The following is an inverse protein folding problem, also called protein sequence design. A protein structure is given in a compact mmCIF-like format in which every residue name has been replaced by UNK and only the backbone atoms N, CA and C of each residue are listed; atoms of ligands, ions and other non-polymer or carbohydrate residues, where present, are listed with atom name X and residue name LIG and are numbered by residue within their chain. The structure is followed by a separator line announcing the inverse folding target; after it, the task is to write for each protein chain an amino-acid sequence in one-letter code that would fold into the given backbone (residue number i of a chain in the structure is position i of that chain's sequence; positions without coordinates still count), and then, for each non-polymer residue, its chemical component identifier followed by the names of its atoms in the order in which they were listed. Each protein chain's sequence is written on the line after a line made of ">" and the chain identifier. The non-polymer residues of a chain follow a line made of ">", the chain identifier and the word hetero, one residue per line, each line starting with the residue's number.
data_IF_780247548235
#
_entry.id   IF_780247548235
#
_cell.length_a   1.000
_cell.length_b   1.000
_cell.length_c   1.000
_cell.angle_alpha   90.00
_cell.angle_beta   90.00
_cell.angle_gamma   90.00
#
_symmetry.space_group_name_H-M   'P 1'
#
loop_
_entity.id
_entity.type
_entity.pdbx_description
1 polymer ?
#
# COMPACT_ATOMS: atom_id res chain seq x y z
N UNK A 1 -11.14 -20.78 -26.28
CA UNK A 1 -10.84 -19.72 -25.33
C UNK A 1 -9.77 -19.64 -24.83
N UNK A 2 -9.55 -17.77 -25.49
CA UNK A 2 -7.91 -17.53 -25.12
C UNK A 2 -8.19 -17.42 -23.64
N UNK A 3 -6.68 -17.73 -22.93
CA UNK A 3 -7.30 -17.15 -21.60
C UNK A 3 -7.69 -15.58 -21.69
N UNK A 4 -8.60 -15.05 -20.96
CA UNK A 4 -8.73 -13.83 -20.86
C UNK A 4 -7.66 -13.05 -19.73
N UNK A 5 -7.08 -11.94 -20.61
CA UNK A 5 -5.94 -11.24 -19.97
C UNK A 5 -6.35 -10.98 -18.74
N UNK A 6 -5.59 -11.30 -17.45
CA UNK A 6 -6.21 -10.88 -16.11
C UNK A 6 -6.80 -9.62 -15.68
N UNK A 7 -7.99 -9.53 -15.55
CA UNK A 7 -8.64 -8.12 -15.39
C UNK A 7 -7.95 -7.53 -14.42
N UNK A 8 -7.08 -6.23 -15.39
CA UNK A 8 -5.80 -5.64 -15.13
C UNK A 8 -6.52 -5.16 -12.96
N UNK A 9 -7.41 -4.44 -13.32
CA UNK A 9 -8.58 -3.55 -12.34
C UNK A 9 -8.41 -4.77 -11.25
N UNK A 10 -8.86 -6.36 -11.35
CA UNK A 10 -8.69 -6.91 -10.10
C UNK A 10 -7.59 -7.42 -9.72
N UNK A 11 -6.49 -7.67 -10.74
CA UNK A 11 -5.06 -7.87 -10.33
C UNK A 11 -4.52 -6.34 -9.03
N UNK A 12 -4.85 -5.48 -9.56
CA UNK A 12 -4.64 -4.19 -8.60
C UNK A 12 -5.18 -4.16 -7.45
N UNK A 13 -6.21 -4.61 -7.44
CA UNK A 13 -7.05 -4.45 -6.34
C UNK A 13 -6.85 -5.49 -5.39
N UNK A 14 -6.56 -6.94 -5.51
CA UNK A 14 -5.85 -8.01 -4.93
C UNK A 14 -4.58 -7.49 -4.78
N UNK A 15 -3.95 -7.12 -5.47
CA UNK A 15 -2.38 -6.22 -5.01
C UNK A 15 -2.15 -5.21 -3.52
N UNK A 16 -3.64 -4.40 -4.15
CA UNK A 16 -3.57 -3.30 -2.98
C UNK A 16 -4.34 -4.06 -1.35
N UNK A 17 -5.13 -4.91 -1.46
CA UNK A 17 -5.40 -5.91 -0.30
C UNK A 17 -4.48 -6.71 0.39
N UNK A 18 -3.65 -6.64 -0.57
CA UNK A 18 -2.63 -7.53 0.07
C UNK A 18 -1.51 -6.95 0.49
N UNK A 19 -1.08 -5.58 0.52
CA UNK A 19 -0.31 -5.15 0.85
C UNK A 19 -0.72 -4.01 2.03
N UNK A 20 -2.16 -4.06 2.14
CA UNK A 20 -2.53 -3.57 3.32
C UNK A 20 -2.75 -4.11 4.03
N UNK A 21 -2.91 -5.72 4.61
CA UNK A 21 -2.62 -6.62 5.39
C UNK A 21 -1.42 -6.55 6.03
N UNK A 22 -0.41 -7.20 4.59
CA UNK A 22 0.74 -6.64 5.16
C UNK A 22 1.62 -5.56 6.24
N UNK A 23 0.89 -4.14 5.78
CA UNK A 23 1.21 -3.12 6.26
C UNK A 23 0.65 -3.61 7.71
N UNK A 24 -0.23 -4.02 8.32
CA UNK A 24 -1.08 -4.49 9.23
C UNK A 24 0.01 -5.16 10.71
N UNK A 25 0.78 -6.18 9.94
CA UNK A 25 1.08 -7.23 10.35
C UNK A 25 3.26 -6.62 10.23
N UNK A 26 3.19 -5.64 9.40
CA UNK A 26 4.69 -5.01 9.66
C UNK A 26 4.59 -4.08 11.14
N UNK A 27 3.49 -3.07 11.40
CA UNK A 27 3.38 -1.92 12.43
C UNK A 27 3.68 -2.85 13.43
N UNK A 28 3.03 -4.41 13.47
CA UNK A 28 3.35 -5.14 15.50
C UNK A 28 4.54 -5.31 15.08
N UNK A 29 5.62 -5.21 14.36
CA UNK A 29 7.15 -5.92 14.49
C UNK A 29 7.73 -4.90 15.11
N UNK A 30 8.22 -3.96 14.35
CA UNK A 30 8.61 -2.80 15.33
C UNK A 30 10.35 -2.34 15.06
N UNK A 31 10.80 -3.17 13.70
CA UNK A 31 11.88 -3.33 13.62
C UNK A 31 12.38 -2.20 12.47
N UNK A 32 13.25 -1.69 12.62
CA UNK A 32 13.86 -0.66 11.21
C UNK A 32 13.19 -1.21 9.73
N UNK A 33 13.31 -2.30 9.57
CA UNK A 33 12.98 -2.83 8.17
C UNK A 33 11.76 -3.07 8.29
N UNK A 34 11.12 -3.20 9.07
CA UNK A 34 9.47 -3.27 8.84
C UNK A 34 9.02 -1.68 8.83
N UNK A 35 9.59 -0.78 9.36
CA UNK A 35 9.32 0.46 9.28
C UNK A 35 9.27 0.97 7.93
N UNK A 36 10.70 0.49 7.46
CA UNK A 36 11.17 0.86 6.25
C UNK A 36 9.68 0.92 5.21
N UNK A 37 9.61 -0.55 5.45
CA UNK A 37 8.66 -1.70 4.95
C UNK A 37 6.93 -0.36 4.86
N UNK A 38 7.02 -0.36 5.63
CA UNK A 38 5.45 0.37 5.82
C UNK A 38 5.44 1.83 5.33
N UNK A 39 6.75 2.59 5.22
CA UNK A 39 6.59 3.63 5.08
C UNK A 39 6.54 3.65 2.72
N UNK A 40 7.21 2.10 2.84
CA UNK A 40 6.94 2.26 1.21
C UNK A 40 5.56 1.67 0.48
N UNK A 41 5.03 1.13 2.05
CA UNK A 41 3.18 0.43 1.03
C UNK A 41 2.80 1.48 1.24
N UNK A 42 2.92 2.64 2.06
CA UNK A 42 2.16 4.12 2.92
C UNK A 42 2.41 4.64 1.30
N UNK A 43 3.55 4.75 0.62
CA UNK A 43 3.27 5.69 -0.31
C UNK A 43 3.25 5.35 -1.58
N UNK A 44 2.94 3.51 -1.99
CA UNK A 44 3.02 3.03 -3.10
C UNK A 44 1.00 3.20 -3.28
N UNK A 45 0.42 2.93 -2.02
CA UNK A 45 -0.97 3.38 -1.97
C UNK A 45 -1.92 4.73 -1.21
N UNK A 46 -0.80 5.60 -1.46
CA UNK A 46 -0.93 7.04 -1.31
C UNK A 46 -1.78 7.30 0.26
N UNK A 47 -1.24 6.73 1.25
CA UNK A 47 -2.09 6.58 2.28
C UNK A 47 -0.98 7.75 3.51
N UNK A 48 -0.31 8.39 2.82
CA UNK A 48 0.38 8.90 3.82
C UNK A 48 -0.52 10.81 3.47
N UNK A 49 -1.40 10.97 2.73
CA UNK A 49 -2.12 11.95 2.22
C UNK A 49 -2.95 13.42 3.74
N UNK A 50 -2.72 12.56 4.84
CA UNK A 50 -2.06 13.72 5.66
C UNK A 50 -1.22 14.68 5.70
N UNK A 51 -0.11 14.69 5.16
CA UNK A 51 0.93 15.91 4.80
C UNK A 51 0.67 16.77 3.02
N UNK A 52 -0.64 16.84 2.41
CA UNK A 52 -1.06 17.93 1.51
C UNK A 52 -0.33 19.37 1.76
N UNK A 53 0.99 20.05 1.50
CA UNK A 53 1.06 21.19 1.56
C UNK A 53 0.55 22.53 1.10
N UNK A 54 -0.81 22.11 1.46
CA UNK A 54 -1.88 23.16 1.29
C UNK A 54 -2.30 24.19 1.98
N UNK A 55 -2.33 23.72 3.56
CA UNK A 55 -2.92 24.31 4.97
C UNK A 55 -2.09 24.55 5.61
N UNK A 56 -1.05 25.52 5.40
CA UNK A 56 -1.40 26.78 6.23
C UNK A 56 -1.61 28.04 5.31
N UNK A 57 -2.39 28.50 6.01
CA UNK A 57 -3.00 29.96 5.85
C UNK A 57 -3.57 30.38 7.61
#
# INVERSE_FOLDING_TARGET
>A
MSPSEPDLAEALELRDELLMACREVLLGVGTRAASALVAHIDALLDLDDEASPGSQR
#
